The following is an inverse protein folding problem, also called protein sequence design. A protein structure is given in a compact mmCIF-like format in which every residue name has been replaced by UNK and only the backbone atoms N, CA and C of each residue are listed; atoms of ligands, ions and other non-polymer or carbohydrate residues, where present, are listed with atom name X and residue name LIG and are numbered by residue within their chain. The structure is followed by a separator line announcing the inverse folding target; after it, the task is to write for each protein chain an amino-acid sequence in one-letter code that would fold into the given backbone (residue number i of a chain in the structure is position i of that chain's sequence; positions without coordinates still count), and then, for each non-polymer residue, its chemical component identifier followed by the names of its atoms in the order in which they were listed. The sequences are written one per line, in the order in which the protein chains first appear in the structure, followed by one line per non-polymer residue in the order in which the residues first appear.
data_IF_986737651542
#
_entry.id   IF_986737651542
#
_cell.length_a   1.000
_cell.length_b   1.000
_cell.length_c   1.000
_cell.angle_alpha   90.00
_cell.angle_beta   90.00
_cell.angle_gamma   90.00
#
_symmetry.space_group_name_H-M   'P 1'
#
loop_
_entity.id
_entity.type
_entity.pdbx_description
1 polymer ?
#
# COMPACT_ATOMS: atom_id res chain seq x y z
N UNK A 1 -6.81 4.48 -9.09
CA UNK A 1 -7.71 3.54 -9.99
C UNK A 1 -8.27 2.78 -8.12
N UNK A 2 -7.57 1.89 -7.51
CA UNK A 2 -7.56 1.02 -6.47
C UNK A 2 -7.83 1.91 -5.15
N UNK A 3 -7.71 3.08 -5.05
CA UNK A 3 -8.06 3.43 -3.46
C UNK A 3 -9.35 4.34 -3.90
N UNK A 4 -10.16 4.61 -5.06
CA UNK A 4 -11.56 4.76 -5.26
C UNK A 4 -12.68 3.62 -4.94
N UNK A 5 -11.69 2.47 -5.64
CA UNK A 5 -12.55 1.22 -4.86
C UNK A 5 -13.01 0.61 -3.71
N UNK A 6 -11.54 1.17 -3.46
CA UNK A 6 -11.86 0.69 -1.65
C UNK A 6 -12.76 1.34 -1.15
N UNK A 7 -12.53 2.84 -1.32
CA UNK A 7 -13.87 4.53 -0.87
C UNK A 7 -15.07 3.73 -1.02
N UNK A 8 -15.19 3.07 -1.95
CA UNK A 8 -16.50 2.56 -2.08
C UNK A 8 -17.21 1.54 -1.18
N UNK A 9 -16.12 0.30 -1.32
CA UNK A 9 -16.54 -0.57 -0.28
C UNK A 9 -16.47 -0.20 1.31
N UNK A 10 -15.52 0.62 1.65
CA UNK A 10 -15.55 1.51 2.69
C UNK A 10 -17.14 1.94 3.01
N UNK A 11 -17.31 2.65 1.88
CA UNK A 11 -18.98 3.54 2.23
C UNK A 11 -20.45 2.21 2.70
N UNK A 12 -19.65 1.04 1.99
CA UNK A 12 -20.97 0.12 1.95
C UNK A 12 -20.78 -0.77 3.26
N UNK A 13 -19.38 -0.80 3.86
CA UNK A 13 -19.41 -1.19 4.94
C UNK A 13 -19.15 -0.32 6.28
N UNK A 14 -19.46 0.95 6.25
CA UNK A 14 -19.64 1.69 7.38
C UNK A 14 -18.34 1.73 7.91
N UNK A 15 -16.80 1.73 6.70
CA UNK A 15 -15.39 1.84 7.70
C UNK A 15 -14.84 3.03 7.04
N UNK A 16 -14.40 3.85 8.41
CA UNK A 16 -14.05 4.81 8.44
C UNK A 16 -12.72 4.91 7.77
N UNK A 17 -11.63 4.09 8.09
CA UNK A 17 -10.10 4.27 7.26
C UNK A 17 -9.89 3.07 6.18
N UNK A 18 -8.80 3.32 5.45
CA UNK A 18 -8.21 2.56 4.76
C UNK A 18 -6.58 2.24 4.99
N UNK A 19 -6.48 1.31 4.92
CA UNK A 19 -4.78 0.82 5.58
C UNK A 19 -3.77 0.67 3.40
N UNK A 20 -2.94 1.03 3.86
CA UNK A 20 -1.50 0.80 3.20
C UNK A 20 -0.58 0.74 3.72
N UNK A 21 0.45 -0.06 3.23
CA UNK A 21 1.73 -0.17 3.04
C UNK A 21 2.61 0.17 2.70
N UNK A 22 2.26 1.62 1.97
CA UNK A 22 3.25 2.34 1.76
C UNK A 22 4.13 3.06 2.17
N UNK A 23 5.38 3.21 1.77
CA UNK A 23 6.88 3.84 1.95
C UNK A 23 7.26 4.77 1.36
N UNK A 24 7.67 6.04 1.91
CA UNK A 24 8.10 6.90 0.95
C UNK A 24 9.69 6.91 0.79
N UNK A 25 9.59 7.24 -1.12
CA UNK A 25 10.82 6.77 -1.45
C UNK A 25 11.23 5.85 -1.50
N UNK A 26 10.29 4.52 -1.56
CA UNK A 26 10.95 2.89 -1.39
C UNK A 26 10.72 2.49 -2.85
N UNK A 27 10.19 3.20 -3.79
CA UNK A 27 9.82 2.85 -5.21
C UNK A 27 8.90 4.33 -6.04
N UNK A 28 9.25 4.68 -6.92
CA UNK A 28 8.93 5.00 -8.15
C UNK A 28 7.58 6.02 -8.07
N UNK A 29 6.44 4.98 -7.57
CA UNK A 29 5.08 5.63 -7.23
C UNK A 29 4.86 6.09 -6.24
N UNK A 30 5.82 5.89 -4.49
CA UNK A 30 5.26 6.40 -3.84
C UNK A 30 6.11 7.34 -3.36
N UNK A 31 6.25 8.78 -4.40
CA UNK A 31 7.01 9.77 -3.75
C UNK A 31 5.76 10.34 -3.34
N UNK A 32 5.93 11.92 -2.53
CA UNK A 32 5.50 12.73 -2.26
C UNK A 32 3.92 13.30 -2.67
N UNK A 33 4.67 13.95 -3.90
CA UNK A 33 4.10 14.30 -4.51
C UNK A 33 2.37 13.29 -5.70
N UNK A 34 2.94 11.73 -5.37
CA UNK A 34 2.17 11.13 -6.00
C UNK A 34 1.67 10.77 -4.95
N UNK A 35 1.55 9.93 -3.91
CA UNK A 35 0.97 9.89 -2.32
C UNK A 35 0.22 11.12 -2.42
N UNK A 36 0.13 12.35 -2.51
CA UNK A 36 -0.76 13.66 -2.68
C UNK A 36 -1.68 13.56 -3.38
N UNK A 37 -1.70 13.21 -4.98
CA UNK A 37 -2.41 12.84 -5.91
C UNK A 37 -3.15 11.69 -5.69
N UNK A 38 -3.02 10.85 -5.29
CA UNK A 38 -3.73 9.77 -4.68
C UNK A 38 -4.60 9.99 -3.71
N UNK A 39 -3.93 10.52 -2.52
CA UNK A 39 -5.30 11.06 -0.87
C UNK A 39 -6.20 11.61 -1.83
N UNK A 40 -6.04 12.27 -3.14
CA UNK A 40 -7.34 13.22 -3.19
C UNK A 40 -8.75 12.32 -4.05
N UNK A 41 -8.33 11.65 -4.01
CA UNK A 41 -9.42 10.22 -4.34
C UNK A 41 -10.48 9.58 -3.85
N UNK A 42 -10.18 9.96 -2.32
CA UNK A 42 -11.02 9.28 -1.27
C UNK A 42 -11.34 10.39 -0.13
N UNK A 43 -12.53 10.23 0.47
CA UNK A 43 -12.40 11.36 1.80
C UNK A 43 -12.38 10.77 3.10
N UNK A 44 -11.88 9.16 2.89
CA UNK A 44 -11.53 8.03 4.22
C UNK A 44 -10.00 8.42 4.38
N UNK A 45 -9.76 8.47 5.78
CA UNK A 45 -8.61 8.62 6.19
C UNK A 45 -7.85 7.42 5.75
N UNK A 46 -6.87 7.86 4.98
CA UNK A 46 -5.62 6.80 4.38
C UNK A 46 -4.58 6.33 5.39
N UNK A 47 -4.64 5.65 6.66
CA UNK A 47 -3.34 5.05 7.58
C UNK A 47 -1.72 4.55 6.46
N UNK A 48 -0.83 4.98 6.72
CA UNK A 48 0.04 4.68 6.52
C UNK A 48 1.29 3.93 7.21
N UNK A 49 1.26 2.63 7.58
CA UNK A 49 1.70 2.59 9.29
C UNK A 49 3.46 2.34 8.99
N UNK A 50 3.88 1.95 7.97
CA UNK A 50 4.83 1.91 7.33
C UNK A 50 5.72 3.32 6.45
N UNK A 51 5.03 4.13 6.48
CA UNK A 51 5.56 5.68 5.71
C UNK A 51 6.62 6.15 5.70
N UNK A 52 7.47 6.17 6.96
CA UNK A 52 8.92 6.43 6.96
C UNK A 52 9.61 4.81 7.38
N UNK A 53 9.26 3.83 7.52
CA UNK A 53 9.79 2.84 7.61
C UNK A 53 10.54 2.39 6.84
N UNK A 54 12.36 2.22 7.30
CA UNK A 54 13.24 1.62 6.25
C UNK A 54 12.90 0.13 5.69
N UNK A 55 13.47 -0.22 4.69
CA UNK A 55 13.00 -1.47 3.78
C UNK A 55 13.21 -2.69 4.54
N UNK A 56 14.64 -2.71 5.43
CA UNK A 56 14.96 -3.46 6.12
C UNK A 56 14.21 -4.20 7.40
N UNK A 57 13.84 -2.72 7.70
CA UNK A 57 12.67 -3.15 9.26
C UNK A 57 11.20 -3.55 8.45
N UNK A 58 10.85 -3.39 7.54
CA UNK A 58 9.76 -3.63 7.11
C UNK A 58 9.54 -5.47 6.83
N UNK A 59 10.87 -6.15 6.34
CA UNK A 59 11.30 -7.18 5.83
C UNK A 59 11.92 -7.66 6.75
N UNK A 60 12.46 -7.14 8.30
CA UNK A 60 12.39 -7.92 9.59
C UNK A 60 11.44 -8.29 10.11
N UNK A 61 10.32 -7.37 10.28
CA UNK A 61 9.31 -7.15 10.62
C UNK A 61 8.57 -8.52 9.94
N UNK A 62 8.66 -8.84 8.84
CA UNK A 62 7.82 -9.69 8.15
C UNK A 62 8.28 -11.09 8.11
N UNK A 63 9.54 -11.42 8.69
CA UNK A 63 10.29 -12.72 9.05
C UNK A 63 9.46 -12.68 10.06
N UNK A 64 9.56 -11.97 11.46
CA UNK A 64 8.87 -12.03 12.63
C UNK A 64 7.35 -11.94 12.46
N UNK A 65 6.40 -11.82 11.63
CA UNK A 65 5.31 -12.00 12.00
C UNK A 65 4.76 -13.25 10.80
N UNK A 66 5.80 -13.83 10.37
CA UNK A 66 5.81 -14.61 9.45
C UNK A 66 5.26 -14.57 8.18
N UNK A 67 5.21 -13.32 7.53
CA UNK A 67 4.75 -13.21 6.40
C UNK A 67 5.47 -13.16 5.30
N UNK A 68 6.77 -13.04 5.29
CA UNK A 68 7.81 -12.87 4.61
C UNK A 68 8.24 -14.14 3.22
N UNK A 69 7.56 -15.11 3.76
CA UNK A 69 7.55 -16.19 2.74
C UNK A 69 6.27 -16.42 2.15
N UNK A 70 5.19 -15.94 2.69
CA UNK A 70 4.01 -15.47 1.29
C UNK A 70 4.76 -14.24 0.96
N UNK A 71 4.99 -13.23 0.79
CA UNK A 71 5.10 -12.26 -0.04
C UNK A 71 5.96 -12.36 -0.93
N UNK A 72 7.53 -13.52 -0.30
CA UNK A 72 8.08 -13.38 -1.63
C UNK A 72 7.70 -14.89 -2.99
N UNK A 73 6.40 -15.13 -2.79
CA UNK A 73 6.12 -16.40 -3.81
C UNK A 73 5.01 -15.86 -4.29
N UNK A 74 4.41 -14.11 -4.07
CA UNK A 74 3.58 -13.83 -5.04
C UNK A 74 4.03 -13.18 -6.12
N UNK A 75 2.86 -13.26 -7.36
CA UNK A 75 3.64 -13.49 -8.41
C UNK A 75 3.17 -12.00 -8.83
N UNK A 76 4.48 -11.19 -9.90
CA UNK A 76 4.25 -9.61 -9.89
C UNK A 76 3.52 -9.73 -11.24
N UNK A 77 2.45 -9.48 -11.34
CA UNK A 77 1.96 -9.10 -12.43
C UNK A 77 1.54 -7.95 -13.40
N UNK A 78 2.82 -6.86 -12.57
CA UNK A 78 3.57 -5.64 -13.80
C UNK A 78 4.43 -6.78 -14.58
N UNK A 79 4.83 -7.78 -14.41
CA UNK A 79 5.70 -8.73 -15.83
C UNK A 79 4.85 -9.52 -16.44
N UNK A 80 3.59 -9.70 -16.19
CA UNK A 80 2.55 -10.61 -17.19
C UNK A 80 2.23 -9.83 -17.59
N UNK A 81 2.15 -8.65 -18.23
CA UNK A 81 1.36 -7.54 -19.00
C UNK A 81 2.62 -7.20 -20.06
N UNK A 82 3.77 -6.79 -19.26
CA UNK A 82 4.76 -5.96 -19.94
C UNK A 82 5.83 -6.86 -21.26
N UNK A 83 4.90 -7.74 -21.82
CA UNK A 83 5.53 -7.99 -23.51
C UNK A 83 5.44 -7.13 -24.41
#
# INVERSE_FOLDING_TARGET
MMLRAASRIADRLEIDALVTGEAVSQVSSQTLPNLSVIDCVTDKLVLRPLIASHKQDIIDQANEIGTADFAKHMPEYCGVISV
#
